data_IF_758808929340
#
_entry.id   IF_758808929340
#
_cell.length_a   1.000
_cell.length_b   1.000
_cell.length_c   1.000
_cell.angle_alpha   90.00
_cell.angle_beta   90.00
_cell.angle_gamma   90.00
#
_symmetry.space_group_name_H-M   'P 1'
#
loop_
_entity.id
_entity.type
_entity.pdbx_description
1 polymer ?
#
# COMPACT_ATOMS: atom_id res chain seq x y z
N UNK A 1 -6.15 17.68 -2.37
CA UNK A 1 -6.43 17.07 -1.68
C UNK A 1 -7.13 15.66 -2.56
N UNK A 2 -8.13 16.58 -3.83
CA UNK A 2 -8.52 15.02 -4.93
C UNK A 2 -7.28 14.23 -5.29
N UNK A 3 -6.02 14.66 -5.42
CA UNK A 3 -4.92 14.05 -6.16
C UNK A 3 -4.37 13.08 -4.90
N UNK A 4 -4.07 13.02 -3.87
CA UNK A 4 -3.66 12.21 -2.52
C UNK A 4 -4.20 11.29 -2.55
N UNK A 5 -6.07 11.46 -2.73
CA UNK A 5 -6.83 10.71 -2.64
C UNK A 5 -6.80 9.42 -3.59
N UNK A 6 -6.86 10.12 -4.88
CA UNK A 6 -6.51 9.34 -5.87
C UNK A 6 -4.88 8.62 -6.01
N UNK A 7 -3.95 9.14 -5.89
CA UNK A 7 -2.87 8.13 -5.69
C UNK A 7 -3.06 7.28 -4.60
N UNK A 8 -3.62 7.32 -3.19
CA UNK A 8 -4.13 6.32 -2.32
C UNK A 8 -4.76 5.39 -2.71
N UNK A 9 -5.85 5.55 -3.82
CA UNK A 9 -7.06 4.53 -4.05
C UNK A 9 -5.90 3.85 -5.44
N UNK A 10 -5.48 4.44 -6.03
CA UNK A 10 -4.23 4.02 -7.21
C UNK A 10 -3.11 2.85 -6.01
N UNK A 11 -2.31 3.25 -5.18
CA UNK A 11 -1.93 2.51 -4.72
C UNK A 11 -2.59 1.33 -3.68
N UNK A 12 -3.85 1.49 -3.37
CA UNK A 12 -4.36 0.34 -2.44
C UNK A 12 -4.96 -0.61 -3.52
N UNK A 13 -5.15 -0.53 -4.65
CA UNK A 13 -5.47 -1.43 -5.90
C UNK A 13 -4.20 -2.15 -6.25
N UNK A 14 -3.57 -1.59 -6.64
CA UNK A 14 -2.03 -2.45 -6.71
C UNK A 14 -1.91 -3.70 -5.66
N UNK A 15 -1.72 -2.81 -4.27
CA UNK A 15 -1.46 -4.06 -3.18
C UNK A 15 -2.95 -5.04 -2.93
N UNK A 16 -4.19 -4.52 -3.46
CA UNK A 16 -5.12 -5.77 -3.57
C UNK A 16 -4.80 -6.73 -4.60
N UNK A 17 -4.51 -6.14 -5.62
CA UNK A 17 -3.78 -7.13 -6.83
C UNK A 17 -2.97 -8.41 -6.41
N UNK A 18 -2.15 -7.15 -5.69
CA UNK A 18 -0.49 -8.17 -5.31
C UNK A 18 -0.89 -9.57 -3.94
N UNK A 19 -2.21 -8.83 -3.24
CA UNK A 19 -2.02 -9.60 -2.40
C UNK A 19 -3.13 -10.76 -2.56
N UNK A 20 -3.79 -10.75 -3.84
CA UNK A 20 -4.60 -11.63 -4.67
C UNK A 20 -4.23 -12.86 -5.22
N UNK A 21 -3.08 -12.66 -5.59
CA UNK A 21 -1.60 -13.39 -5.54
C UNK A 21 -1.18 -14.11 -5.24
N UNK A 22 -1.09 -15.35 -5.45
CA UNK A 22 -1.02 -16.79 -4.32
C UNK A 22 0.82 -16.47 -3.64
N UNK A 23 1.69 -16.23 -5.16
CA UNK A 23 2.47 -16.28 -4.97
C UNK A 23 3.54 -17.61 -4.91
N UNK A 24 2.97 -18.41 -5.65
CA UNK A 24 3.27 -19.91 -6.00
C UNK A 24 2.78 -21.18 -4.99
N UNK A 25 3.24 -22.03 -5.44
CA UNK A 25 2.89 -23.30 -4.00
C UNK A 25 3.57 -23.35 -2.87
N UNK A 26 5.18 -23.24 -3.16
CA UNK A 26 6.13 -23.40 -2.42
C UNK A 26 6.19 -22.29 -1.29
N UNK A 27 6.46 -22.28 0.08
CA UNK A 27 6.84 -21.36 1.10
C UNK A 27 7.90 -20.82 0.42
N UNK A 28 8.88 -21.32 -0.44
CA UNK A 28 10.12 -20.15 -0.66
C UNK A 28 9.28 -19.59 -1.50
N UNK A 29 8.67 -19.88 -2.62
CA UNK A 29 8.14 -18.39 -3.80
C UNK A 29 7.38 -18.03 -2.62
N UNK A 30 6.25 -18.41 -1.86
CA UNK A 30 5.22 -17.24 -1.22
C UNK A 30 5.88 -15.99 -0.64
N UNK A 31 7.52 -16.07 -0.04
CA UNK A 31 8.09 -15.57 0.84
C UNK A 31 9.02 -14.58 -0.17
N UNK A 32 9.05 -14.78 -1.13
CA UNK A 32 9.77 -14.13 -2.25
C UNK A 32 8.74 -13.31 -2.83
N UNK A 33 7.59 -13.81 -3.32
CA UNK A 33 6.53 -13.12 -3.67
C UNK A 33 6.18 -11.73 -2.22
N UNK A 34 5.81 -12.06 -1.58
CA UNK A 34 6.03 -10.89 -0.41
C UNK A 34 7.39 -10.00 0.18
N UNK A 35 8.03 -10.33 -0.37
CA UNK A 35 9.40 -9.64 -0.27
C UNK A 35 9.49 -8.46 -1.67
N UNK A 36 9.52 -9.33 -3.00
CA UNK A 36 9.31 -8.42 -3.98
C UNK A 36 7.85 -7.76 -4.44
N UNK A 37 6.63 -7.96 -4.20
CA UNK A 37 5.93 -7.55 -4.50
C UNK A 37 4.88 -6.68 -3.44
N UNK A 38 4.37 -7.28 -2.79
CA UNK A 38 3.37 -6.72 -1.70
C UNK A 38 4.17 -5.65 -0.23
N UNK A 39 5.61 -6.51 -0.13
CA UNK A 39 5.92 -5.18 1.05
C UNK A 39 6.15 -4.43 0.00
N UNK A 40 6.84 -4.18 -0.65
CA UNK A 40 6.79 -2.58 -1.64
C UNK A 40 5.39 -1.73 -1.86
N UNK A 41 4.38 -2.31 -2.40
CA UNK A 41 3.21 -2.30 -2.68
C UNK A 41 2.76 -1.32 -1.39
N UNK A 42 2.67 -2.36 0.22
CA UNK A 42 2.70 -1.76 1.21
C UNK A 42 3.56 -0.21 1.47
N UNK A 43 4.69 -0.28 1.69
CA UNK A 43 5.86 0.77 1.37
C UNK A 43 4.92 1.84 0.47
N UNK A 44 4.06 1.99 -0.81
CA UNK A 44 3.86 2.90 -1.36
C UNK A 44 2.53 3.41 -0.99
N UNK A 45 1.99 2.42 -0.52
CA UNK A 45 0.08 2.64 0.31
C UNK A 45 0.70 3.93 1.23
N UNK A 46 1.69 3.85 2.56
CA UNK A 46 2.58 4.27 3.51
C UNK A 46 3.14 5.34 3.26
N UNK A 47 3.41 5.84 1.94
CA UNK A 47 4.48 6.92 1.39
C UNK A 47 3.16 7.90 0.87
N UNK A 48 1.89 7.39 1.18
CA UNK A 48 0.83 8.59 0.72
C UNK A 48 0.35 8.76 1.76
N UNK A 49 -0.42 7.72 2.68
CA UNK A 49 -0.69 8.10 3.86
C UNK A 49 -0.10 9.06 4.32
N UNK A 50 1.54 8.93 4.64
CA UNK A 50 2.41 9.60 5.38
C UNK A 50 2.67 11.23 4.91
N UNK A 51 1.49 11.78 3.62
CA UNK A 51 1.96 12.93 3.02
C UNK A 51 0.45 13.49 3.36
N UNK A 52 -0.37 12.66 3.02
CA UNK A 52 -1.87 12.63 3.90
C UNK A 52 -1.77 13.38 5.37
N UNK A 53 -1.27 12.81 5.94
CA UNK A 53 -1.03 13.07 7.52
C UNK A 53 -0.27 14.53 7.30
N UNK A 54 0.37 15.26 6.99
CA UNK A 54 1.18 16.46 6.85
C UNK A 54 0.10 17.83 6.27
N UNK A 55 -1.00 17.34 5.31
CA UNK A 55 -1.87 18.07 5.27
C UNK A 55 -3.17 18.11 5.59
N UNK A 56 -3.86 17.24 6.88
CA UNK A 56 -4.66 16.91 6.94
C UNK A 56 -4.90 17.37 8.82
N UNK A 57 -5.43 18.01 9.11
CA UNK A 57 -5.18 18.83 10.43
C UNK A 57 -5.26 17.70 11.39
N UNK A 58 -4.64 17.96 12.02
CA UNK A 58 -3.91 17.33 13.25
C UNK A 58 -5.62 16.82 14.37
N UNK A 59 -6.26 17.06 14.57
CA UNK A 59 -7.57 17.37 14.93
C UNK A 59 -8.31 16.56 14.25
N UNK A 60 -7.99 16.42 12.66
CA UNK A 60 -9.12 15.14 11.87
C UNK A 60 -8.19 14.18 11.67
N UNK A 61 -6.79 14.03 11.65
CA UNK A 61 -6.12 12.82 11.42
C UNK A 61 -6.81 12.19 12.68
N UNK A 62 -6.67 10.64 11.97
CA UNK A 62 -7.42 9.69 13.16
C UNK A 62 -6.16 8.65 14.02
N UNK A 63 -4.93 8.75 13.65
CA UNK A 63 -4.17 7.58 14.16
C UNK A 63 -3.33 8.48 15.05
#
# INVERSE_FOLDING_TARGET
>A
MSELVDELVEALDVLVAQNAELGGDEIHSKAEHMRANIIPAMREVRGVVDRLEKVIPDDLWPV
#
